data_IF_976827819361
#
_entry.id   IF_976827819361
#
_cell.length_a   1.000
_cell.length_b   1.000
_cell.length_c   1.000
_cell.angle_alpha   90.00
_cell.angle_beta   90.00
_cell.angle_gamma   90.00
#
_symmetry.space_group_name_H-M   'P 1'
#
loop_
_entity.id
_entity.type
_entity.pdbx_description
1 polymer ?
#
# COMPACT_ATOMS: atom_id res chain seq x y z
N UNK A 1 -19.05 -29.50 -43.28
CA UNK A 1 -17.84 -28.84 -42.57
C UNK A 1 -18.75 -28.13 -41.27
N UNK A 2 -18.67 -29.19 -40.33
CA UNK A 2 -19.30 -28.45 -38.94
C UNK A 2 -18.40 -27.29 -38.39
N UNK A 3 -18.99 -26.17 -38.26
CA UNK A 3 -18.59 -25.18 -37.40
C UNK A 3 -18.23 -25.09 -35.79
N UNK A 4 -17.14 -25.20 -36.18
CA UNK A 4 -16.20 -25.32 -34.54
C UNK A 4 -16.35 -23.59 -33.74
N UNK A 5 -17.50 -24.10 -33.46
CA UNK A 5 -17.65 -22.83 -32.07
C UNK A 5 -16.37 -22.26 -31.46
N UNK A 6 -15.42 -21.46 -31.14
CA UNK A 6 -14.83 -21.08 -30.50
C UNK A 6 -15.75 -20.68 -28.63
N UNK A 7 -15.10 -21.78 -28.27
CA UNK A 7 -15.46 -22.25 -26.60
C UNK A 7 -14.14 -20.68 -26.60
N UNK A 8 -14.52 -19.83 -26.43
CA UNK A 8 -14.22 -18.61 -24.95
C UNK A 8 -13.88 -19.45 -23.85
N UNK A 9 -12.93 -19.30 -23.32
CA UNK A 9 -11.97 -20.21 -21.99
C UNK A 9 -12.31 -18.82 -21.53
N UNK A 10 -12.99 -18.03 -21.08
CA UNK A 10 -13.48 -17.21 -19.75
C UNK A 10 -12.54 -17.49 -19.08
N UNK A 11 -11.12 -17.89 -18.48
CA UNK A 11 -11.29 -18.24 -17.24
C UNK A 11 -12.08 -17.55 -15.51
N UNK A 12 -13.01 -18.31 -15.46
CA UNK A 12 -13.93 -17.99 -14.51
C UNK A 12 -13.19 -17.99 -13.21
N UNK A 13 -13.10 -16.52 -12.65
CA UNK A 13 -12.38 -16.57 -11.62
C UNK A 13 -13.84 -16.61 -10.56
N UNK A 14 -14.15 -17.90 -9.62
CA UNK A 14 -15.32 -17.75 -8.94
C UNK A 14 -15.08 -17.73 -8.18
N UNK A 15 -16.03 -16.33 -7.19
CA UNK A 15 -15.77 -15.81 -5.61
C UNK A 15 -16.75 -17.01 -4.86
N UNK A 16 -16.00 -17.47 -3.83
CA UNK A 16 -16.86 -18.54 -2.88
C UNK A 16 -16.82 -17.79 -1.44
N UNK A 17 -17.82 -17.87 -1.17
CA UNK A 17 -18.25 -17.37 0.47
C UNK A 17 -17.92 -18.62 1.21
N UNK A 18 -16.87 -18.04 2.19
CA UNK A 18 -16.32 -19.17 3.27
C UNK A 18 -16.49 -18.83 4.53
N UNK A 19 -16.38 -19.94 5.72
CA UNK A 19 -16.60 -19.49 6.79
C UNK A 19 -15.16 -20.66 7.62
N UNK A 20 -15.09 -20.16 8.23
CA UNK A 20 -13.86 -20.64 9.52
C UNK A 20 -14.12 -21.04 10.82
N UNK A 21 -13.69 -21.76 11.44
CA UNK A 21 -13.58 -22.04 12.92
C UNK A 21 -12.18 -22.26 13.20
N UNK A 22 -11.85 -22.47 14.90
CA UNK A 22 -10.22 -22.56 15.10
C UNK A 22 -10.54 -23.47 16.08
N UNK A 23 -9.84 -24.48 15.90
CA UNK A 23 -9.49 -25.23 17.64
C UNK A 23 -8.06 -25.66 17.59
N UNK A 24 -8.07 -26.39 18.97
CA UNK A 24 -6.76 -26.73 19.47
C UNK A 24 -5.77 -27.73 18.15
N UNK A 25 -6.47 -28.11 17.78
CA UNK A 25 -6.12 -28.95 16.59
C UNK A 25 -5.85 -28.31 15.09
N UNK A 26 -6.00 -26.77 15.10
CA UNK A 26 -6.03 -26.01 14.08
C UNK A 26 -7.03 -25.00 13.35
N UNK A 27 -7.31 -25.04 12.09
CA UNK A 27 -8.04 -24.44 11.53
C UNK A 27 -9.04 -25.69 10.25
N UNK A 28 -10.52 -24.94 10.74
CA UNK A 28 -11.03 -25.66 10.11
C UNK A 28 -12.17 -24.58 8.70
N UNK A 29 -12.06 -24.82 7.41
CA UNK A 29 -12.72 -23.73 6.42
C UNK A 29 -13.58 -24.65 5.66
N UNK A 30 -14.64 -23.65 5.63
CA UNK A 30 -15.51 -24.41 4.80
C UNK A 30 -16.74 -23.33 3.40
N UNK A 31 -16.96 -23.95 2.49
CA UNK A 31 -17.82 -23.20 1.74
C UNK A 31 -19.47 -23.22 2.36
N UNK A 32 -19.78 -21.60 2.35
CA UNK A 32 -20.87 -21.68 3.19
C UNK A 32 -21.78 -21.89 2.52
N UNK A 33 -22.25 -21.96 1.35
CA UNK A 33 -23.22 -22.55 0.30
C UNK A 33 -22.79 -23.84 0.37
N UNK A 34 -21.99 -24.74 0.31
CA UNK A 34 -21.57 -25.80 0.07
C UNK A 34 -20.94 -26.33 1.39
N UNK A 35 -21.60 -27.03 2.88
CA UNK A 35 -20.34 -26.79 4.09
C UNK A 35 -19.81 -28.72 3.54
N UNK A 36 -20.24 -29.45 3.37
CA UNK A 36 -19.36 -30.12 2.79
C UNK A 36 -18.48 -30.24 1.89
N UNK A 37 -18.01 -28.77 1.45
CA UNK A 37 -16.72 -28.34 0.90
C UNK A 37 -15.88 -27.89 1.91
N UNK A 38 -14.72 -28.58 2.64
CA UNK A 38 -14.68 -28.01 3.92
C UNK A 38 -13.00 -28.72 3.76
N UNK A 39 -12.30 -28.44 4.32
CA UNK A 39 -11.03 -29.05 4.87
C UNK A 39 -10.46 -28.22 5.95
N UNK A 40 -9.44 -29.31 6.91
CA UNK A 40 -9.17 -29.19 8.29
C UNK A 40 -7.67 -29.23 8.08
N UNK A 41 -6.59 -28.53 8.89
CA UNK A 41 -5.14 -28.55 8.87
C UNK A 41 -4.62 -27.80 10.13
N UNK A 42 -3.62 -28.10 10.46
CA UNK A 42 -2.62 -27.31 11.77
C UNK A 42 -2.39 -25.72 11.22
N UNK A 43 -2.02 -25.36 10.37
CA UNK A 43 -2.15 -24.02 10.18
C UNK A 43 -3.35 -23.62 8.98
N UNK A 44 -3.47 -22.72 9.39
CA UNK A 44 -4.36 -21.70 7.93
C UNK A 44 -3.89 -21.63 6.80
N UNK A 45 -2.58 -21.29 5.95
CA UNK A 45 -1.98 -22.05 4.90
C UNK A 45 -2.42 -23.01 4.25
N UNK A 46 -1.94 -24.60 5.25
CA UNK A 46 -2.53 -25.52 5.03
C UNK A 46 -4.24 -26.00 4.81
N UNK A 47 -4.50 -24.84 5.67
CA UNK A 47 -6.30 -25.81 5.74
C UNK A 47 -6.75 -24.60 4.41
N UNK A 48 -6.19 -23.40 4.15
CA UNK A 48 -6.79 -22.76 2.48
C UNK A 48 -6.42 -23.73 1.19
N UNK A 49 -4.82 -24.37 1.06
CA UNK A 49 -4.67 -24.72 0.17
C UNK A 49 -5.58 -26.05 0.10
N UNK A 50 -5.87 -27.03 1.06
CA UNK A 50 -6.88 -27.99 0.98
C UNK A 50 -8.18 -27.73 0.91
N UNK A 51 -8.56 -26.66 0.93
CA UNK A 51 -10.10 -25.84 0.31
C UNK A 51 -9.65 -25.96 -0.66
N UNK A 52 -9.12 -25.61 -1.63
CA UNK A 52 -9.35 -24.78 -2.87
C UNK A 52 -9.11 -26.56 -3.59
N UNK A 53 -8.14 -27.17 -3.12
CA UNK A 53 -8.21 -28.78 -3.77
C UNK A 53 -9.78 -28.99 -3.62
N UNK A 54 -10.12 -28.85 -2.54
CA UNK A 54 -11.82 -29.70 -2.15
C UNK A 54 -12.66 -28.94 -3.07
N UNK A 55 -12.46 -27.64 -3.69
CA UNK A 55 -13.37 -26.51 -4.39
C UNK A 55 -13.02 -27.20 -5.75
N UNK A 56 -12.29 -27.42 -6.33
CA UNK A 56 -11.61 -27.83 -7.44
C UNK A 56 -11.91 -29.76 -7.74
N UNK A 57 -11.81 -30.59 -6.76
CA UNK A 57 -12.47 -31.99 -6.61
C UNK A 57 -14.43 -31.93 -6.37
N UNK A 58 -14.69 -30.71 -5.97
CA UNK A 58 -16.12 -30.67 -6.37
C UNK A 58 -16.58 -30.10 -7.67
N UNK A 59 -15.47 -29.80 -8.60
CA UNK A 59 -16.06 -29.48 -10.18
C UNK A 59 -16.12 -27.95 -10.04
N UNK A 60 -15.32 -27.21 -9.01
CA UNK A 60 -15.20 -25.72 -8.75
C UNK A 60 -14.45 -25.13 -9.86
N UNK A 61 -14.04 -23.74 -9.75
CA UNK A 61 -13.40 -23.36 -11.00
C UNK A 61 -12.01 -23.19 -10.71
N UNK A 62 -11.24 -23.79 -11.60
CA UNK A 62 -9.52 -23.96 -11.38
C UNK A 62 -8.92 -22.49 -10.39
N UNK A 63 -9.41 -21.12 -10.19
CA UNK A 63 -8.94 -20.16 -9.64
C UNK A 63 -10.27 -19.92 -8.94
N UNK A 64 -10.01 -20.09 -7.73
CA UNK A 64 -10.82 -20.06 -6.26
C UNK A 64 -10.55 -18.89 -5.69
N UNK A 65 -11.73 -17.38 -5.68
CA UNK A 65 -11.14 -16.55 -4.48
C UNK A 65 -11.85 -16.78 -3.48
N UNK A 66 -11.61 -16.75 -2.16
CA UNK A 66 -12.33 -17.15 -1.40
C UNK A 66 -12.83 -15.59 0.13
N UNK A 67 -13.87 -15.50 0.06
CA UNK A 67 -14.43 -14.18 0.59
C UNK A 67 -14.59 -14.92 2.40
N UNK A 68 -13.92 -14.47 3.20
CA UNK A 68 -14.35 -15.16 4.76
C UNK A 68 -15.68 -14.76 5.17
N UNK A 69 -16.49 -14.81 5.87
CA UNK A 69 -17.50 -14.62 6.54
C UNK A 69 -18.01 -15.13 7.74
N UNK A 70 -17.35 -14.85 9.22
CA UNK A 70 -16.99 -13.69 9.56
C UNK A 70 -15.24 -13.57 8.88
N UNK A 71 -15.25 -11.99 8.83
CA UNK A 71 -13.85 -12.02 8.11
C UNK A 71 -12.39 -12.96 9.35
N UNK A 72 -11.38 -13.37 8.52
CA UNK A 72 -10.50 -13.74 9.29
C UNK A 72 -9.60 -13.02 9.86
N UNK A 73 -9.66 -13.50 11.48
CA UNK A 73 -9.15 -12.84 12.42
C UNK A 73 -7.32 -12.39 11.83
N UNK A 74 -7.02 -11.18 12.54
CA UNK A 74 -6.27 -10.69 11.82
C UNK A 74 -4.38 -11.29 12.43
N UNK A 75 -4.44 -12.24 13.77
CA UNK A 75 -3.51 -13.43 13.10
C UNK A 75 -3.21 -14.58 12.09
N UNK A 76 -4.07 -14.82 12.09
CA UNK A 76 -4.25 -15.55 10.65
C UNK A 76 -3.60 -15.35 9.22
N UNK A 77 -3.97 -13.73 9.08
CA UNK A 77 -3.35 -12.84 8.24
C UNK A 77 -1.59 -12.72 8.32
N UNK A 78 -1.31 -12.40 9.79
CA UNK A 78 -0.17 -12.36 9.70
C UNK A 78 0.56 -13.49 9.68
N UNK A 79 -0.06 -14.46 9.98
CA UNK A 79 0.70 -16.39 9.85
C UNK A 79 0.77 -16.45 8.28
N UNK A 80 -0.50 -16.17 7.70
CA UNK A 80 -0.44 -16.43 6.17
C UNK A 80 1.02 -15.48 5.17
N UNK A 81 1.41 -14.44 5.68
CA UNK A 81 2.41 -13.36 5.12
C UNK A 81 3.31 -13.44 6.10
N UNK A 82 3.90 -14.94 7.38
CA UNK A 82 4.68 -14.08 8.18
C UNK A 82 6.04 -14.47 7.54
N UNK A 83 6.36 -14.67 6.34
CA UNK A 83 8.16 -14.19 5.66
C UNK A 83 7.60 -13.03 4.84
N UNK A 84 8.42 -12.17 5.58
CA UNK A 84 8.27 -11.17 4.62
C UNK A 84 9.67 -11.13 3.47
N UNK A 85 9.04 -10.92 2.28
CA UNK A 85 9.97 -10.92 1.05
C UNK A 85 10.66 -9.54 0.47
N UNK A 86 9.53 -8.57 1.21
CA UNK A 86 9.63 -7.36 0.88
C UNK A 86 9.40 -6.29 1.70
N UNK A 87 10.47 -5.34 2.41
CA UNK A 87 9.77 -4.29 3.33
C UNK A 87 9.71 -3.03 2.75
N UNK A 88 8.33 -2.16 3.18
CA UNK A 88 8.76 -0.47 2.72
C UNK A 88 9.27 -0.17 4.04
N UNK A 89 10.55 1.00 3.41
CA UNK A 89 10.89 1.92 4.63
C UNK A 89 11.17 2.91 4.47
N UNK A 90 11.08 3.08 5.77
CA UNK A 90 10.37 4.92 6.10
C UNK A 90 10.70 5.38 6.67
N UNK A 91 10.56 6.45 7.76
CA UNK A 91 10.62 6.79 9.29
C UNK A 91 9.68 7.40 9.43
N UNK A 92 9.57 8.15 11.01
CA UNK A 92 8.55 8.59 11.67
C UNK A 92 8.76 9.88 11.62
N UNK A 93 9.94 10.75 11.58
CA UNK A 93 10.72 11.75 11.56
C UNK A 93 10.22 12.14 10.33
N UNK A 94 9.59 13.80 10.88
CA UNK A 94 8.49 14.61 9.66
C UNK A 94 9.18 16.16 10.07
N UNK A 95 9.88 16.60 8.58
CA UNK A 95 10.36 17.51 8.51
C UNK A 95 9.06 18.95 7.78
N UNK A 96 9.08 19.68 8.65
CA UNK A 96 8.33 21.17 7.91
C UNK A 96 9.02 21.54 6.61
N UNK A 97 8.06 22.22 5.47
CA UNK A 97 8.60 22.52 4.58
C UNK A 97 7.96 24.25 4.51
N UNK A 98 8.34 24.60 3.41
CA UNK A 98 7.39 26.03 3.06
C UNK A 98 6.30 25.80 2.45
N UNK A 99 5.52 24.58 2.38
CA UNK A 99 4.58 24.50 2.15
C UNK A 99 3.39 24.94 2.93
N UNK A 100 2.28 26.30 2.32
CA UNK A 100 0.91 26.40 3.25
C UNK A 100 0.62 25.36 4.12
N UNK A 101 0.76 25.42 5.68
CA UNK A 101 -0.08 24.69 6.44
C UNK A 101 -1.44 24.48 6.62
N UNK A 102 -2.38 23.70 6.27
CA UNK A 102 -3.70 23.62 7.34
C UNK A 102 -4.02 23.85 8.55
N UNK A 103 -4.64 24.49 8.74
CA UNK A 103 -4.72 25.00 10.25
C UNK A 103 -6.47 24.57 10.74
N UNK A 104 -7.01 23.62 9.63
CA UNK A 104 -8.65 23.62 10.30
C UNK A 104 -9.40 24.26 10.49
N UNK A 105 -8.84 25.87 10.11
CA UNK A 105 -10.45 27.02 10.48
C UNK A 105 -9.96 27.77 8.81
N UNK A 106 -9.47 27.64 7.97
CA UNK A 106 -8.96 28.46 7.04
C UNK A 106 -10.38 29.20 6.17
N UNK A 107 -9.54 30.52 5.81
CA UNK A 107 -10.52 30.86 4.88
C UNK A 107 -10.75 30.61 4.16
N UNK A 108 -11.32 31.10 2.69
CA UNK A 108 -11.47 30.55 1.31
C UNK A 108 -10.09 30.85 0.47
N UNK A 109 -9.71 32.01 1.08
CA UNK A 109 -8.19 32.65 0.26
C UNK A 109 -7.19 31.58 0.80
N UNK A 110 -6.64 31.22 1.97
CA UNK A 110 -6.22 30.40 2.38
C UNK A 110 -5.90 29.04 1.43
N UNK A 111 -7.06 28.54 1.70
CA UNK A 111 -7.65 27.40 0.84
C UNK A 111 -7.36 27.38 -0.67
N UNK A 112 -7.30 28.53 -1.26
CA UNK A 112 -6.79 28.71 -2.66
C UNK A 112 -5.58 28.72 -2.87
N UNK A 113 -4.83 30.09 -2.06
CA UNK A 113 -3.10 29.97 -1.69
C UNK A 113 -2.41 28.51 -1.52
N UNK A 114 -2.93 27.42 -0.79
CA UNK A 114 -2.67 26.56 -0.89
C UNK A 114 -2.64 25.61 -1.75
N UNK A 115 -4.00 25.65 -2.64
CA UNK A 115 -4.10 24.85 -3.96
C UNK A 115 -3.44 24.84 -4.92
N UNK A 116 -3.25 26.88 -5.10
CA UNK A 116 -2.32 27.03 -6.02
C UNK A 116 -0.44 26.71 -6.04
N UNK A 117 -0.34 26.54 -4.90
CA UNK A 117 1.48 25.99 -4.09
C UNK A 117 1.28 24.09 -4.50
N UNK A 118 0.03 23.42 -4.50
CA UNK A 118 -0.17 22.13 -4.86
C UNK A 118 -0.07 21.92 -6.11
N UNK A 119 -0.72 23.27 -6.99
CA UNK A 119 -1.04 22.89 -8.35
C UNK A 119 0.75 23.19 -9.38
N UNK A 120 1.31 24.32 -8.47
CA UNK A 120 2.87 24.55 -8.96
C UNK A 120 3.70 23.39 -8.01
N UNK A 121 3.26 22.36 -8.02
CA UNK A 121 4.27 21.40 -6.98
C UNK A 121 4.30 19.76 -8.02
N UNK A 122 3.13 20.50 -8.15
CA UNK A 122 2.65 18.70 -9.29
C UNK A 122 2.28 19.05 -10.66
N UNK A 123 2.23 18.15 -11.71
CA UNK A 123 2.87 18.26 -12.43
C UNK A 123 0.66 18.48 -13.39
N UNK A 124 0.47 17.66 -12.45
CA UNK A 124 -1.54 17.61 -12.81
C UNK A 124 -1.94 18.91 -11.33
N UNK A 125 -3.48 19.39 -12.25
CA UNK A 125 -3.94 19.99 -11.12
C UNK A 125 -4.32 18.93 -9.59
N UNK A 126 -4.54 19.60 -8.48
CA UNK A 126 -4.91 19.20 -7.77
C UNK A 126 -6.72 19.45 -7.71
N UNK A 127 -7.46 18.17 -7.81
CA UNK A 127 -9.08 18.01 -7.42
C UNK A 127 -9.54 19.33 -6.43
N UNK A 128 -10.27 20.06 -6.90
CA UNK A 128 -10.87 21.04 -5.95
C UNK A 128 -11.35 20.34 -4.94
N UNK A 129 -12.32 19.47 -5.04
CA UNK A 129 -13.56 18.26 -4.66
C UNK A 129 -12.66 17.66 -3.55
N UNK A 130 -11.38 16.55 -3.68
CA UNK A 130 -10.67 15.75 -2.81
C UNK A 130 -9.74 16.59 -2.17
N UNK A 131 -9.19 17.48 -2.94
CA UNK A 131 -7.48 18.39 -2.84
C UNK A 131 -6.53 17.15 -2.66
N UNK A 132 -6.31 16.34 -3.75
CA UNK A 132 -5.50 15.76 -3.83
C UNK A 132 -4.98 15.06 -5.29
N UNK A 133 -4.07 15.11 -5.70
CA UNK A 133 -3.58 14.92 -6.71
C UNK A 133 -3.13 13.44 -7.17
N UNK A 134 -3.26 13.62 -8.60
CA UNK A 134 -2.52 11.99 -8.87
C UNK A 134 -1.19 12.12 -9.83
N UNK A 135 -0.89 13.46 -9.92
CA UNK A 135 0.04 14.14 -10.38
C UNK A 135 1.76 13.40 -9.95
N UNK A 136 2.29 13.62 -10.92
CA UNK A 136 4.23 13.26 -10.85
C UNK A 136 4.39 14.45 -10.06
N UNK A 137 5.34 14.78 -9.27
CA UNK A 137 6.53 15.70 -8.56
C UNK A 137 6.65 16.19 -9.72
N UNK A 138 7.05 18.02 -9.90
CA UNK A 138 8.15 18.31 -10.97
C UNK A 138 9.12 19.08 -9.95
N UNK A 139 9.48 19.80 -11.00
CA UNK A 139 11.40 19.59 -10.64
C UNK A 139 11.34 21.20 -9.36
N UNK A 140 9.75 21.95 -9.41
CA UNK A 140 10.28 22.54 -7.58
C UNK A 140 10.64 21.70 -6.83
N UNK A 141 11.70 22.11 -6.45
CA UNK A 141 12.53 22.21 -4.92
C UNK A 141 11.99 22.56 -3.73
N UNK A 142 11.83 21.51 -2.50
CA UNK A 142 11.31 21.94 -1.18
C UNK A 142 12.50 22.22 -0.66
N UNK A 143 11.67 23.50 0.34
CA UNK A 143 12.73 24.22 1.48
C UNK A 143 12.29 23.33 2.89
N UNK A 144 13.64 22.70 3.57
CA UNK A 144 13.00 21.50 4.73
C UNK A 144 13.69 22.40 5.62
N UNK A 145 12.75 22.49 6.94
CA UNK A 145 12.45 23.03 8.03
C UNK A 145 13.09 22.07 9.08
N UNK A 146 13.64 22.04 10.26
CA UNK A 146 13.60 21.30 11.31
C UNK A 146 13.70 21.79 12.58
N UNK A 147 13.03 21.76 13.49
CA UNK A 147 13.55 22.18 14.82
C UNK A 147 14.89 22.03 15.86
N UNK A 148 15.26 20.96 15.17
CA UNK A 148 16.02 19.91 16.15
C UNK A 148 17.38 19.90 15.15
N UNK A 149 18.17 19.33 15.98
CA UNK A 149 19.55 18.33 15.90
C UNK A 149 18.95 17.08 15.17
N UNK A 150 18.88 17.04 13.68
CA UNK A 150 18.65 15.48 13.35
C UNK A 150 19.54 15.32 12.48
N UNK A 151 20.02 13.29 13.01
CA UNK A 151 20.79 12.92 12.52
C UNK A 151 20.59 11.71 11.89
N UNK A 152 19.21 11.39 11.76
CA UNK A 152 18.15 10.27 10.93
C UNK A 152 18.61 10.38 9.56
N UNK A 153 18.73 8.77 9.25
CA UNK A 153 19.44 9.23 7.21
C UNK A 153 17.78 8.84 6.43
N UNK A 154 16.50 9.18 7.19
CA UNK A 154 15.64 8.96 6.74
C UNK A 154 14.75 10.26 7.61
N UNK A 155 13.17 10.77 6.45
CA UNK A 155 12.66 11.52 6.71
C UNK A 155 11.11 11.58 6.02
N UNK A 156 10.22 12.34 6.29
CA UNK A 156 9.40 12.48 5.09
C UNK A 156 8.92 13.86 5.33
N UNK A 157 7.75 14.61 4.71
CA UNK A 157 7.22 15.85 4.70
C UNK A 157 5.93 15.19 4.13
N UNK A 158 4.52 15.82 4.88
CA UNK A 158 3.54 16.08 4.20
C UNK A 158 2.86 17.35 3.86
N UNK A 159 2.24 17.29 2.46
CA UNK A 159 1.80 18.64 2.28
C UNK A 159 0.46 18.49 2.87
N UNK A 160 -0.42 19.25 3.80
CA UNK A 160 -1.32 18.89 4.53
C UNK A 160 -2.49 18.36 3.91
N UNK A 161 -3.35 17.54 3.59
CA UNK A 161 -3.94 16.70 2.91
C UNK A 161 -3.74 16.21 1.81
N UNK A 162 -2.53 16.15 1.30
CA UNK A 162 -2.02 15.91 -0.18
C UNK A 162 -1.47 14.40 0.76
N UNK A 163 0.10 13.87 -0.13
CA UNK A 163 1.05 12.79 -0.02
C UNK A 163 1.79 13.10 0.71
N UNK A 164 2.48 12.30 1.70
CA UNK A 164 3.78 12.09 1.80
C UNK A 164 4.58 11.98 1.45
N UNK A 165 5.55 13.05 1.47
CA UNK A 165 6.96 12.70 0.22
C UNK A 165 8.37 11.84 1.83
N UNK A 166 8.78 11.22 0.68
CA UNK A 166 10.05 10.65 1.40
C UNK A 166 10.99 11.11 1.39
N UNK A 167 11.71 11.15 2.43
CA UNK A 167 13.21 12.05 2.11
C UNK A 167 14.23 11.24 2.90
N UNK A 168 15.57 10.86 1.95
CA UNK A 168 17.07 9.91 2.47
C UNK A 168 18.00 10.88 2.54
N UNK A 169 18.44 10.79 3.26
CA UNK A 169 20.47 10.95 3.30
C UNK A 169 21.07 10.64 2.01
N UNK A 170 22.22 11.99 2.26
CA UNK A 170 23.38 11.20 1.31
C UNK A 170 23.78 10.64 1.50
N UNK A 171 23.93 9.92 3.00
CA UNK A 171 24.54 8.30 3.76
C UNK A 171 23.73 7.82 3.21
N UNK A 172 22.57 7.54 2.64
CA UNK A 172 21.66 6.55 2.28
C UNK A 172 21.50 5.95 0.99
N UNK A 173 22.08 7.18 0.19
CA UNK A 173 22.52 6.65 -1.14
C UNK A 173 23.46 6.43 -1.65
N UNK A 174 24.67 6.52 -0.34
CA UNK A 174 26.02 6.02 -0.87
C UNK A 174 25.78 4.35 -0.63
N UNK A 175 24.90 3.85 0.19
CA UNK A 175 24.65 2.41 0.40
C UNK A 175 23.66 1.65 -0.93
N UNK A 176 23.20 2.57 -1.57
CA UNK A 176 22.87 1.91 -2.83
C UNK A 176 23.35 1.78 -3.61
N UNK A 177 23.30 0.13 -4.65
CA UNK A 177 24.57 -0.68 -5.46
C UNK A 177 24.06 0.43 -6.74
N UNK A 178 24.80 0.42 -7.72
CA UNK A 178 24.67 0.95 -9.05
C UNK A 178 23.46 0.88 -9.71
N UNK A 179 22.75 -0.41 -9.51
CA UNK A 179 21.27 -0.29 -10.68
C UNK A 179 20.03 0.06 -9.49
N UNK A 180 20.73 -0.06 -8.16
CA UNK A 180 19.61 0.58 -7.67
C UNK A 180 19.38 2.16 -7.72
N UNK A 181 20.50 2.71 -7.56
CA UNK A 181 20.52 4.16 -7.32
C UNK A 181 20.59 4.50 -9.37
N UNK A 182 20.62 3.75 -10.05
CA UNK A 182 20.14 4.21 -11.58
C UNK A 182 18.38 4.06 -11.68
N UNK A 183 17.95 2.70 -11.00
CA UNK A 183 16.57 2.67 -11.32
C UNK A 183 15.84 3.26 -10.26
N UNK A 184 16.35 4.48 -9.48
CA UNK A 184 15.92 5.02 -8.43
C UNK A 184 15.61 6.72 -8.30
N UNK A 185 15.02 7.46 -8.98
CA UNK A 185 14.37 9.43 -8.85
C UNK A 185 14.74 9.75 -7.37
N UNK A 186 15.80 10.64 -7.19
CA UNK A 186 16.05 11.72 -6.17
C UNK A 186 16.00 12.85 -6.81
N UNK A 187 15.49 13.93 -5.95
CA UNK A 187 15.35 15.26 -6.37
C UNK A 187 16.09 15.99 -4.83
N UNK A 188 17.13 16.47 -4.93
CA UNK A 188 17.97 17.35 -3.81
C UNK A 188 16.52 18.10 -3.43
N UNK A 189 16.52 18.33 -2.09
CA UNK A 189 15.83 19.51 -1.11
C UNK A 189 16.95 20.73 -0.82
N UNK A 190 16.60 21.52 -0.55
CA UNK A 190 17.22 23.01 0.28
C UNK A 190 16.89 22.31 1.85
N UNK A 191 17.91 22.73 2.48
CA UNK A 191 17.98 22.33 3.65
C UNK A 191 19.34 23.69 4.40
N UNK A 192 18.84 24.40 5.77
CA UNK A 192 20.21 25.12 6.73
C UNK A 192 20.06 24.08 7.22
N UNK A 193 21.76 23.42 6.91
CA UNK A 193 22.22 22.41 7.91
C UNK A 193 23.22 21.93 7.08
N UNK A 194 24.05 20.85 7.43
CA UNK A 194 25.60 20.17 6.82
C UNK A 194 24.80 19.25 6.51
N UNK A 195 23.50 18.34 6.88
CA UNK A 195 23.26 16.85 5.98
C UNK A 195 22.55 17.41 4.60
N UNK A 196 22.51 17.03 3.82
CA UNK A 196 21.86 17.03 2.62
C UNK A 196 20.60 16.03 2.50
N UNK A 197 19.48 16.03 2.37
CA UNK A 197 18.79 15.45 1.80
C UNK A 197 17.95 15.47 0.57
N UNK A 198 17.48 14.55 0.05
CA UNK A 198 17.00 13.90 -1.00
C UNK A 198 15.65 13.60 -1.47
N UNK A 199 14.60 13.98 -1.91
CA UNK A 199 13.28 13.93 -2.19
C UNK A 199 12.94 12.45 -3.41
N UNK A 200 12.63 11.55 -2.65
CA UNK A 200 11.94 10.23 -3.44
C UNK A 200 10.89 10.75 -4.52
N UNK A 201 11.26 10.29 -5.30
CA UNK A 201 10.79 11.14 -6.86
C UNK A 201 10.36 10.17 -7.76
N UNK A 202 10.48 8.86 -7.84
CA UNK A 202 10.12 8.27 -8.26
C UNK A 202 11.03 6.78 -9.19
N UNK A 203 10.99 6.10 -10.05
CA UNK A 203 9.69 5.59 -11.01
C UNK A 203 8.60 5.71 -10.01
N UNK A 204 7.42 5.17 -10.51
CA UNK A 204 6.36 4.60 -10.16
C UNK A 204 6.98 2.82 -9.92
N UNK A 205 6.39 2.27 -8.57
CA UNK A 205 6.65 0.72 -8.64
C UNK A 205 5.09 0.01 -8.88
N UNK A 206 5.43 -1.22 -8.33
CA UNK A 206 4.22 -2.06 -8.45
C UNK A 206 2.78 -1.03 -7.02
N UNK A 207 1.81 -1.21 -7.62
CA UNK A 207 0.81 -0.48 -7.32
C UNK A 207 0.49 -1.21 -6.17
N UNK A 208 0.10 -0.46 -4.83
CA UNK A 208 -0.92 -1.38 -3.69
C UNK A 208 -2.04 -1.83 -4.30
N UNK A 209 -2.34 -2.99 -3.84
CA UNK A 209 -3.54 -3.59 -4.45
C UNK A 209 -4.45 -4.63 -3.06
N UNK A 210 -6.06 -4.20 -2.66
CA UNK A 210 -6.23 -4.87 -1.79
C UNK A 210 -6.50 -5.97 -2.01
N UNK A 211 -6.52 -7.24 -0.82
CA UNK A 211 -7.14 -8.67 -1.08
C UNK A 211 -8.22 -8.90 -0.76
N UNK A 212 -8.51 -9.79 -1.31
CA UNK A 212 -9.90 -10.60 -1.11
C UNK A 212 -10.02 -11.06 0.36
N UNK A 213 -10.89 -10.88 0.82
CA UNK A 213 -11.56 -11.53 2.42
C UNK A 213 -11.09 -10.46 3.78
N UNK A 214 -10.00 -9.13 2.65
CA UNK A 214 -9.72 -7.92 4.13
C UNK A 214 -10.52 -6.81 3.38
N UNK A 215 -11.50 -6.24 4.93
CA UNK A 215 -12.00 -5.14 4.76
C UNK A 215 -11.26 -3.83 4.27
N UNK A 216 -11.40 -3.28 2.83
CA UNK A 216 -10.50 -1.96 2.61
C UNK A 216 -11.67 -0.47 3.87
N UNK A 217 -10.41 0.00 4.04
CA UNK A 217 -11.38 1.40 4.84
C UNK A 217 -10.25 2.66 3.53
N UNK A 218 -11.62 3.01 3.22
CA UNK A 218 -11.01 4.10 2.40
C UNK A 218 -12.42 4.52 1.68
N UNK A 219 -12.00 5.75 0.69
CA UNK A 219 -12.90 6.19 -0.32
C UNK A 219 -12.80 6.45 -1.17
N UNK A 220 -13.43 6.95 -2.31
CA UNK A 220 -13.52 7.58 -3.94
C UNK A 220 -13.71 8.71 -3.79
N UNK A 221 -13.44 9.73 -4.48
CA UNK A 221 -13.64 11.01 -5.12
C UNK A 221 -14.74 10.84 -6.35
N UNK A 222 -15.98 11.15 -6.25
CA UNK A 222 -16.54 11.21 -7.20
C UNK A 222 -16.44 11.95 -8.57
N UNK A 223 -15.44 13.15 -8.30
CA UNK A 223 -15.13 14.18 -9.41
C UNK A 223 -13.82 13.16 -10.04
N UNK A 224 -13.03 12.86 -9.39
CA UNK A 224 -11.51 12.73 -10.25
C UNK A 224 -11.08 11.18 -9.47
N UNK A 225 -12.31 10.24 -9.37
CA UNK A 225 -12.27 9.16 -9.17
C UNK A 225 -10.83 8.57 -7.95
N UNK A 226 -9.81 9.50 -7.49
CA UNK A 226 -8.77 9.08 -6.52
C UNK A 226 -9.50 8.63 -5.66
N UNK A 227 -8.85 7.36 -4.97
CA UNK A 227 -8.73 6.40 -3.95
C UNK A 227 -8.00 6.54 -3.14
N UNK A 228 -8.25 6.90 -1.82
CA UNK A 228 -7.43 6.81 -0.70
C UNK A 228 -7.78 5.16 -0.20
N UNK A 229 -7.13 4.31 0.03
CA UNK A 229 -7.17 2.99 0.58
C UNK A 229 -6.16 2.71 1.81
N UNK A 230 -6.30 2.51 2.35
CA UNK A 230 -5.40 1.77 3.59
C UNK A 230 -5.84 0.69 4.15
N UNK A 231 -5.31 -0.89 4.78
CA UNK A 231 -5.12 -1.81 5.62
C UNK A 231 -5.05 -1.23 6.93
N UNK A 232 -6.59 -0.65 7.30
CA UNK A 232 -6.62 -0.32 8.53
C UNK A 232 -6.68 -1.72 9.28
N UNK A 233 -6.20 -2.74 9.59
CA UNK A 233 -6.04 -3.55 10.52
C UNK A 233 -4.78 -3.14 11.67
N UNK A 234 -5.75 -2.73 12.71
CA UNK A 234 -4.91 -1.96 13.57
C UNK A 234 -3.98 -3.48 14.19
N UNK A 235 -3.01 -2.98 14.65
CA UNK A 235 -1.61 -3.04 14.64
C UNK A 235 -1.06 -4.50 14.01
N UNK A 236 -1.47 -4.54 13.12
CA UNK A 236 -0.75 -5.54 11.66
C UNK A 236 0.90 -4.63 11.47
N UNK A 237 1.68 -5.91 11.26
CA UNK A 237 2.82 -5.67 10.84
C UNK A 237 2.71 -5.36 9.24
N UNK A 238 1.90 -5.64 8.64
CA UNK A 238 2.30 -5.66 6.72
C UNK A 238 1.37 -4.18 6.86
N UNK A 239 2.21 -3.29 6.17
CA UNK A 239 1.57 -2.25 6.02
C UNK A 239 0.78 -1.83 4.56
N UNK A 240 0.93 -2.77 3.35
CA UNK A 240 0.37 -2.88 2.27
C UNK A 240 0.80 -4.06 1.81
N UNK A 241 -0.06 -4.23 0.43
CA UNK A 241 -0.05 -6.00 -0.07
C UNK A 241 0.01 -5.26 -1.57
N UNK A 242 1.37 -6.22 -2.32
CA UNK A 242 1.51 -5.64 -3.98
C UNK A 242 1.15 -7.27 -4.33
N UNK A 243 0.92 -7.45 -5.80
CA UNK A 243 0.51 -8.12 -6.39
C UNK A 243 1.92 -8.55 -6.62
N UNK A 244 1.83 -10.33 -6.96
CA UNK A 244 3.17 -11.17 -7.37
C UNK A 244 3.36 -10.95 -8.88
N UNK A 245 2.47 -10.54 -10.02
CA UNK A 245 2.92 -10.46 -11.01
C UNK A 245 3.17 -8.80 -11.14
N UNK A 246 2.45 -7.65 -10.41
CA UNK A 246 3.58 -6.76 -10.44
C UNK A 246 4.98 -6.51 -10.51
N UNK A 247 5.28 -7.36 -9.44
CA UNK A 247 6.69 -7.28 -8.84
C UNK A 247 7.78 -7.77 -10.36
N UNK A 248 9.30 -6.73 -10.06
CA UNK A 248 9.94 -7.17 -11.34
C UNK A 248 10.14 -8.95 -10.99
N UNK A 249 10.73 -9.18 -11.84
CA UNK A 249 11.48 -10.84 -12.27
C UNK A 249 12.61 -11.21 -11.24
N UNK A 250 13.37 -10.17 -11.57
CA UNK A 250 14.42 -10.64 -10.52
C UNK A 250 14.47 -9.13 -9.88
N UNK A 251 13.54 -9.32 -9.06
CA UNK A 251 13.56 -8.94 -7.72
C UNK A 251 14.73 -8.69 -6.70
N UNK A 252 15.61 -8.20 -6.59
CA UNK A 252 16.79 -7.99 -5.90
C UNK A 252 17.30 -6.09 -5.87
N UNK A 253 17.07 -5.91 -4.29
CA UNK A 253 17.75 -4.69 -4.18
C UNK A 253 16.47 -3.69 -3.54
N UNK A 254 16.84 -2.38 -3.60
CA UNK A 254 16.35 -1.18 -3.39
C UNK A 254 15.13 -0.82 -4.48
N UNK A 255 14.36 -0.88 -3.98
CA UNK A 255 13.66 -0.43 -5.61
C UNK A 255 11.89 0.63 -5.20
N UNK A 256 11.13 1.19 -5.87
CA UNK A 256 9.82 1.79 -5.27
C UNK A 256 8.32 0.96 -4.98
N UNK A 257 7.68 0.82 -4.60
CA UNK A 257 6.08 0.27 -4.73
C UNK A 257 5.11 1.77 -4.45
N UNK A 258 4.02 1.42 -4.96
CA UNK A 258 3.18 2.15 -5.48
C UNK A 258 3.33 3.20 -6.50
N UNK A 259 1.77 4.35 -6.48
CA UNK A 259 1.57 5.09 -7.69
C UNK A 259 2.27 6.00 -7.52
N UNK A 260 2.08 7.34 -8.28
CA UNK A 260 2.36 8.23 -8.15
C UNK A 260 0.47 8.82 -7.44
N UNK A 261 0.73 9.64 -6.35
CA UNK A 261 1.56 10.45 -5.58
C UNK A 261 2.27 9.72 -4.78
N UNK A 262 1.94 9.14 -4.10
CA UNK A 262 2.33 7.59 -2.74
C UNK A 262 3.15 6.63 -3.54
N UNK A 263 4.44 7.09 -3.27
CA UNK A 263 5.63 6.23 -4.04
C UNK A 263 5.93 5.63 -2.78
N UNK A 264 6.49 4.94 -2.17
CA UNK A 264 7.44 4.56 -1.33
C UNK A 264 8.90 3.66 -1.27
N UNK A 265 9.90 3.78 -0.99
CA UNK A 265 11.21 2.82 -1.04
C UNK A 265 10.90 1.61 -0.02
N UNK A 266 10.79 0.36 -1.09
CA UNK A 266 11.08 -0.64 -0.79
C UNK A 266 12.29 -1.64 -1.00
N UNK A 267 12.29 -2.54 -0.36
CA UNK A 267 13.78 -3.43 -0.56
C UNK A 267 13.38 -4.69 0.06
N UNK A 268 13.77 -5.76 -0.62
CA UNK A 268 13.79 -6.96 -0.23
C UNK A 268 14.40 -7.65 0.87
N UNK A 269 14.26 -8.32 1.58
CA UNK A 269 14.19 -9.00 2.93
C UNK A 269 16.01 -9.07 3.03
N UNK A 270 16.37 -9.80 2.25
CA UNK A 270 17.82 -10.27 1.67
C UNK A 270 18.70 -8.67 1.96
N UNK A 271 18.44 -7.98 1.20
CA UNK A 271 19.23 -6.58 0.69
C UNK A 271 18.78 -5.61 2.14
N UNK A 272 17.60 -5.92 2.60
CA UNK A 272 17.60 -4.97 4.16
C UNK A 272 18.53 -5.45 5.03
N UNK A 273 18.64 -6.80 5.54
CA UNK A 273 19.20 -7.39 6.20
C UNK A 273 20.88 -7.23 5.81
N UNK A 274 21.53 -6.68 4.73
CA UNK A 274 22.68 -5.78 4.39
C UNK A 274 23.06 -4.86 4.84
N UNK A 275 21.94 -4.21 4.63
CA UNK A 275 21.95 -2.65 5.17
C UNK A 275 21.69 -2.10 6.59
N UNK A 276 20.96 -3.17 7.36
CA UNK A 276 20.62 -2.82 8.50
C UNK A 276 21.59 -2.79 9.48
N UNK A 277 21.54 -1.53 10.15
CA UNK A 277 22.91 -1.32 11.07
C UNK A 277 23.85 -0.27 10.80
N UNK A 278 23.62 0.16 9.81
CA UNK A 278 25.11 1.34 8.68
C UNK A 278 24.28 1.97 8.48
N UNK A 279 24.93 3.68 8.95
CA UNK A 279 24.75 4.84 9.06
C UNK A 279 23.94 5.52 8.83
N UNK A 280 23.71 4.89 6.89
CA UNK A 280 23.60 5.14 5.90
C UNK A 280 21.27 4.89 6.63
N UNK A 281 21.06 4.23 7.35
CA UNK A 281 20.10 3.16 7.67
C UNK A 281 19.62 3.74 9.19
N UNK A 282 20.08 4.54 9.90
CA UNK A 282 19.52 5.18 11.11
C UNK A 282 18.46 5.81 11.17
N UNK A 283 17.32 5.79 11.71
CA UNK A 283 16.31 6.20 11.96
C UNK A 283 15.44 5.43 11.10
N UNK A 284 15.63 4.64 9.96
CA UNK A 284 14.45 3.89 9.34
C UNK A 284 13.72 2.85 10.35
N UNK A 285 12.40 3.14 9.71
CA UNK A 285 11.62 1.78 10.14
C UNK A 285 10.93 1.25 8.91
N UNK A 286 11.14 -0.07 9.19
CA UNK A 286 11.01 -1.12 8.34
C UNK A 286 9.43 -1.79 8.45
N UNK A 287 8.48 -1.71 7.63
CA UNK A 287 7.14 -2.12 7.57
C UNK A 287 6.88 -3.23 6.62
N UNK A 288 6.67 -4.22 6.34
CA UNK A 288 6.36 -5.72 5.92
C UNK A 288 5.29 -5.25 4.69
N UNK A 289 5.32 -5.33 4.01
CA UNK A 289 4.57 -5.71 2.61
C UNK A 289 4.56 -7.26 1.75
N UNK A 290 3.02 -7.38 2.34
CA UNK A 290 2.43 -8.94 1.45
C UNK A 290 2.81 -8.55 0.18
N UNK A 291 3.05 -9.67 -0.24
CA UNK A 291 3.55 -10.40 -1.09
C UNK A 291 1.93 -11.25 -1.95
N UNK A 292 1.24 -11.04 -2.41
CA UNK A 292 0.09 -11.58 -3.01
C UNK A 292 -0.27 -12.39 -3.99
N UNK A 293 -0.73 -13.85 -4.09
CA UNK A 293 -0.91 -14.58 -5.30
C UNK A 293 -2.00 -13.78 -6.06
N UNK A 294 -1.64 -12.99 -7.92
CA UNK A 294 -2.84 -12.81 -8.55
C UNK A 294 -4.01 -13.15 -8.24
N UNK A 295 -4.87 -14.11 -8.09
CA UNK A 295 -6.06 -14.16 -7.98
C UNK A 295 -6.95 -13.51 -6.40
N UNK A 296 -5.99 -13.55 -5.33
CA UNK A 296 -6.39 -13.13 -4.62
C UNK A 296 -6.70 -11.61 -4.99
N UNK A 297 -5.55 -10.97 -5.88
CA UNK A 297 -5.80 -9.21 -6.01
C UNK A 297 -7.32 -8.67 -6.24
N UNK A 298 -7.67 -7.80 -5.61
CA UNK A 298 -9.24 -7.00 -6.03
C UNK A 298 -8.27 -5.62 -5.94
N UNK A 299 -8.34 -5.29 -7.39
CA UNK A 299 -7.49 -4.28 -7.69
C UNK A 299 -8.52 -3.11 -7.73
N UNK A 300 -9.97 -3.05 -7.62
CA UNK A 300 -10.46 -2.21 -7.90
C UNK A 300 -12.09 -2.30 -6.85
N UNK A 301 -11.46 -2.10 -5.35
CA UNK A 301 -12.48 -2.45 -4.15
C UNK A 301 -13.32 -1.46 -4.65
N UNK A 302 -14.85 -1.82 -3.99
CA UNK A 302 -15.75 -0.86 -3.98
C UNK A 302 -15.30 -0.57 -2.46
N UNK A 303 -15.46 1.32 -3.13
CA UNK A 303 -15.03 2.02 -2.33
C UNK A 303 -16.45 3.32 -1.88
N UNK A 304 -16.81 3.57 -0.45
CA UNK A 304 -17.83 4.34 -0.65
C UNK A 304 -17.36 6.03 -0.68
N UNK A 305 -18.29 6.38 -1.28
CA UNK A 305 -17.98 7.97 -1.49
C UNK A 305 -17.57 8.46 -0.27
N UNK A 306 -16.59 10.22 -0.18
CA UNK A 306 -16.26 10.53 0.98
C UNK A 306 -17.41 11.20 1.34
N UNK A 307 -18.76 11.58 0.52
CA UNK A 307 -20.10 11.93 1.28
C UNK A 307 -20.66 10.67 2.21
N UNK A 308 -20.66 9.45 1.62
CA UNK A 308 -21.10 8.30 2.48
C UNK A 308 -20.66 8.01 3.83
N UNK A 309 -19.23 8.05 3.27
CA UNK A 309 -18.31 7.94 4.68
C UNK A 309 -18.63 9.24 5.93
N UNK A 310 -19.09 10.53 5.55
CA UNK A 310 -19.81 11.00 6.35
C UNK A 310 -20.91 11.01 6.60
N UNK A 311 -21.61 10.70 6.22
CA UNK A 311 -23.09 10.38 6.57
C UNK A 311 -22.99 9.11 7.27
N UNK A 312 -22.15 7.70 7.52
CA UNK A 312 -22.12 6.66 8.06
C UNK A 312 -21.32 7.13 9.41
N UNK A 313 -20.43 8.24 9.47
CA UNK A 313 -19.96 8.71 10.94
C UNK A 313 -21.00 9.50 11.76
N UNK A 314 -21.85 10.39 10.96
CA UNK A 314 -22.44 10.89 12.06
C UNK A 314 -23.58 9.22 12.54
N UNK A 315 -23.75 8.44 11.68
CA UNK A 315 -24.83 7.73 12.04
C UNK A 315 -24.65 6.80 13.24
N UNK A 316 -23.30 6.45 13.10
CA UNK A 316 -22.65 5.46 14.21
C UNK A 316 -22.15 6.65 15.35
N UNK A 317 -22.09 7.55 15.25
CA UNK A 317 -21.60 8.24 16.20
C UNK A 317 -19.99 8.33 16.47
N UNK A 318 -19.00 7.38 15.90
CA UNK A 318 -17.42 7.65 15.55
C UNK A 318 -16.81 9.11 14.81
N UNK A 319 -16.65 10.02 15.77
CA UNK A 319 -15.60 10.66 15.13
C UNK A 319 -14.65 10.49 14.44
N UNK A 320 -14.52 10.43 13.22
CA UNK A 320 -13.27 10.18 12.68
C UNK A 320 -12.00 11.11 12.50
#
# INVERSE_FOLDING_TARGET
MPNVSRLDTAMEHAVYICSWSRSSDGFTLWVKSRPEIRASAPTYADAEERLIEAIQDAGGAMQAVMEFDPPLPKSTLEEKYSRPEIYSIGGDDRFETDAPRWKGSESVGEIEERLRWLDAFYNHPVCRKCKYTSGRRNDKTVTLTYAGKYDGAFGSFGTDGGPNHQLVSEEFLTLLRPKERRNLEFQPTVRKGRKKFYELVGPEGPPHVAIAGVKVNGWRCTQCDHRTWGYWVDGMAISSFVARSDLPPDLGGVFTVGVFPEIELAVTASRWKEMLGQKGTRGFVSRQVGVVPDHEVVRRPELPTAEQRLAESRLTGRST
#
